data_IF_992192272770
#
_entry.id   IF_992192272770
#
_cell.length_a   1.000
_cell.length_b   1.000
_cell.length_c   1.000
_cell.angle_alpha   90.00
_cell.angle_beta   90.00
_cell.angle_gamma   90.00
#
_symmetry.space_group_name_H-M   'P 1'
#
loop_
_entity.id
_entity.type
_entity.pdbx_description
1 polymer ?
#
# COMPACT_ATOMS: atom_id res chain seq x y z
N UNK A 1 8.10 -31.59 5.35
CA UNK A 1 6.75 -30.63 4.92
C UNK A 1 6.10 -30.42 6.37
N UNK A 2 5.95 -29.44 6.70
CA UNK A 2 5.26 -28.83 7.79
C UNK A 2 4.20 -28.59 7.23
N UNK A 3 2.83 -29.16 7.11
CA UNK A 3 1.70 -28.83 6.53
C UNK A 3 0.63 -27.81 7.60
N UNK A 4 0.75 -26.24 7.14
CA UNK A 4 0.52 -25.47 7.93
C UNK A 4 -1.25 -26.21 8.09
N UNK A 5 -1.84 -25.56 9.09
CA UNK A 5 -3.65 -26.32 9.03
C UNK A 5 -4.37 -25.54 7.89
N UNK A 6 -5.18 -26.85 7.87
CA UNK A 6 -5.90 -26.40 6.98
C UNK A 6 -6.78 -25.58 7.32
N UNK A 7 -7.56 -24.70 6.12
CA UNK A 7 -8.76 -23.52 6.67
C UNK A 7 -9.48 -24.02 7.51
N UNK A 8 -10.32 -25.55 7.21
CA UNK A 8 -11.31 -26.31 8.31
C UNK A 8 -10.69 -26.52 9.44
N UNK A 9 -9.67 -27.03 10.01
CA UNK A 9 -8.93 -27.54 11.19
C UNK A 9 -8.65 -26.19 11.72
N UNK A 10 -8.75 -25.08 11.18
CA UNK A 10 -8.11 -23.41 11.68
C UNK A 10 -9.44 -22.99 12.52
N UNK A 11 -10.66 -23.25 11.74
CA UNK A 11 -12.37 -22.86 12.24
C UNK A 11 -12.13 -23.53 13.12
N UNK A 12 -12.38 -24.91 13.04
CA UNK A 12 -12.39 -25.90 14.62
C UNK A 12 -11.77 -25.75 15.55
N UNK A 13 -10.05 -25.56 15.58
CA UNK A 13 -9.90 -24.73 16.60
C UNK A 13 -10.13 -23.66 17.30
N UNK A 14 -10.02 -22.61 16.22
CA UNK A 14 -11.48 -21.24 16.88
C UNK A 14 -12.05 -21.23 17.37
N UNK A 15 -13.08 -22.28 16.92
CA UNK A 15 -14.58 -22.31 17.90
C UNK A 15 -14.32 -23.18 18.87
N UNK A 16 -13.40 -24.01 19.23
CA UNK A 16 -12.98 -24.84 20.32
C UNK A 16 -12.26 -23.85 21.01
N UNK A 17 -11.09 -23.28 20.90
CA UNK A 17 -10.66 -22.17 21.64
C UNK A 17 -11.32 -21.21 22.20
N UNK A 18 -12.30 -20.40 21.61
CA UNK A 18 -13.61 -19.81 22.02
C UNK A 18 -14.23 -20.57 22.98
N UNK A 19 -14.50 -21.68 23.15
CA UNK A 19 -15.61 -22.39 24.04
C UNK A 19 -15.07 -22.17 25.51
N UNK A 20 -13.47 -22.77 25.81
CA UNK A 20 -12.65 -22.53 26.87
C UNK A 20 -12.39 -21.43 27.58
N UNK A 21 -13.03 -20.37 27.07
CA UNK A 21 -13.33 -18.93 27.90
C UNK A 21 -12.41 -18.38 28.65
N UNK A 22 -11.21 -18.73 28.83
CA UNK A 22 -10.00 -19.24 30.06
C UNK A 22 -9.30 -17.60 29.29
N UNK A 23 -9.09 -17.18 28.32
CA UNK A 23 -8.27 -16.30 27.80
C UNK A 23 -9.03 -14.96 27.02
N UNK A 24 -8.64 -13.93 27.35
CA UNK A 24 -9.42 -12.58 26.83
C UNK A 24 -8.93 -12.47 25.12
N UNK A 25 -9.85 -11.94 24.47
CA UNK A 25 -9.11 -11.93 22.92
C UNK A 25 -8.77 -10.17 22.82
N UNK A 26 -7.64 -10.32 22.41
CA UNK A 26 -6.93 -9.19 22.14
C UNK A 26 -7.40 -8.58 20.84
N UNK A 27 -7.38 -9.20 19.92
CA UNK A 27 -7.35 -8.89 18.42
C UNK A 27 -8.77 -9.79 18.39
N UNK A 28 -9.61 -9.01 17.90
CA UNK A 28 -10.61 -9.77 16.95
C UNK A 28 -10.80 -10.07 15.65
N UNK A 29 -11.19 -11.10 15.07
CA UNK A 29 -10.96 -11.48 13.81
C UNK A 29 -11.23 -10.90 12.63
N UNK A 30 -12.33 -9.93 12.98
CA UNK A 30 -12.82 -8.76 11.69
C UNK A 30 -11.73 -7.62 11.90
N UNK A 31 -11.01 -7.57 12.54
CA UNK A 31 -10.12 -6.36 12.68
C UNK A 31 -8.82 -6.52 11.89
N UNK A 32 -8.27 -7.81 12.02
CA UNK A 32 -7.01 -8.65 11.23
C UNK A 32 -7.98 -8.18 9.78
N UNK A 33 -9.00 -8.64 9.78
CA UNK A 33 -9.42 -9.18 8.17
C UNK A 33 -9.38 -7.53 7.45
N UNK A 34 -10.01 -6.63 8.17
CA UNK A 34 -10.01 -5.38 7.87
C UNK A 34 -8.76 -4.25 7.53
N UNK A 35 -7.56 -4.98 8.32
CA UNK A 35 -6.33 -4.67 7.67
C UNK A 35 -5.65 -5.31 6.92
N UNK A 36 -5.78 -6.41 6.29
CA UNK A 36 -5.36 -7.14 5.21
C UNK A 36 -6.46 -6.75 4.24
N UNK A 37 -7.50 -6.42 4.16
CA UNK A 37 -8.37 -5.82 2.95
C UNK A 37 -8.08 -4.43 2.47
N UNK A 38 -7.52 -3.72 4.12
CA UNK A 38 -7.29 -1.81 3.61
C UNK A 38 -5.61 -2.17 2.85
N UNK A 39 -4.96 -2.87 2.96
CA UNK A 39 -3.38 -3.08 2.79
C UNK A 39 -3.86 -3.72 0.84
N UNK A 40 -4.46 -4.53 0.87
CA UNK A 40 -4.53 -5.10 -0.72
C UNK A 40 -5.08 -4.18 -1.37
N UNK A 41 -6.40 -2.92 -1.11
CA UNK A 41 -6.67 -1.91 -1.67
C UNK A 41 -5.61 -0.56 -1.34
N UNK A 42 -4.64 -0.10 -0.62
CA UNK A 42 -3.67 0.38 -1.01
C UNK A 42 -2.57 0.08 -2.26
N UNK A 43 -2.02 -1.44 -1.89
CA UNK A 43 -1.52 -1.66 -3.02
C UNK A 43 -1.90 -1.59 -4.53
N UNK A 44 -3.64 -1.95 -4.65
CA UNK A 44 -4.20 -1.80 -5.83
C UNK A 44 -4.17 -0.51 -6.15
N UNK A 45 -4.79 0.62 -5.22
CA UNK A 45 -4.89 2.17 -5.14
C UNK A 45 -3.17 2.63 -6.02
N UNK A 46 -2.27 2.24 -5.69
CA UNK A 46 -0.88 2.91 -5.68
C UNK A 46 -0.82 2.04 -7.04
N UNK A 47 -0.89 1.06 -7.87
CA UNK A 47 -0.64 0.66 -9.35
C UNK A 47 -1.85 1.32 -10.29
N UNK A 48 -3.25 1.80 -9.61
CA UNK A 48 -4.09 2.62 -10.13
C UNK A 48 -3.50 3.92 -10.87
N UNK A 49 -2.70 4.64 -9.58
CA UNK A 49 -2.47 6.00 -9.65
C UNK A 49 -1.14 5.87 -10.70
N UNK A 50 -0.17 4.77 -10.50
CA UNK A 50 0.91 4.24 -11.50
C UNK A 50 0.54 4.57 -12.83
N UNK A 51 -0.56 3.45 -13.21
CA UNK A 51 -0.95 3.89 -15.04
C UNK A 51 -1.73 4.81 -15.25
N UNK A 52 -2.15 5.49 -14.24
CA UNK A 52 -2.58 6.49 -14.95
C UNK A 52 -1.87 7.53 -15.08
N UNK A 53 -0.64 7.97 -14.22
CA UNK A 53 0.20 8.37 -14.53
C UNK A 53 1.14 8.04 -16.06
N UNK A 54 1.53 6.79 -15.98
CA UNK A 54 1.83 6.33 -17.38
C UNK A 54 0.82 6.55 -18.71
N UNK A 55 -0.53 6.40 -18.51
CA UNK A 55 -1.29 6.53 -19.77
C UNK A 55 -1.51 8.19 -19.74
N UNK A 56 -1.56 8.91 -18.85
CA UNK A 56 -1.49 10.46 -18.75
C UNK A 56 -0.07 11.25 -20.10
N UNK A 57 1.23 10.55 -19.53
CA UNK A 57 2.22 10.82 -20.43
C UNK A 57 2.51 10.63 -21.82
N UNK A 58 1.93 8.98 -21.81
CA UNK A 58 1.68 8.54 -23.47
C UNK A 58 0.38 9.69 -24.37
N UNK A 59 -0.16 10.23 -23.55
CA UNK A 59 -1.27 10.75 -24.18
C UNK A 59 -0.15 12.06 -24.78
N UNK A 60 0.44 12.65 -23.28
CA UNK A 60 1.00 13.88 -23.88
C UNK A 60 1.94 13.99 -24.93
N UNK A 61 2.98 12.66 -24.89
CA UNK A 61 3.80 12.27 -25.87
C UNK A 61 3.40 12.19 -27.33
N UNK A 62 2.00 11.85 -27.63
CA UNK A 62 1.48 11.75 -28.44
C UNK A 62 0.95 12.86 -29.08
N UNK A 63 0.22 13.58 -28.45
CA UNK A 63 -0.22 14.93 -28.53
C UNK A 63 1.04 15.98 -29.10
N UNK A 64 1.97 16.10 -28.05
CA UNK A 64 2.93 16.50 -28.53
C UNK A 64 4.58 16.71 -29.68
N UNK A 65 4.25 15.24 -30.28
CA UNK A 65 5.41 14.87 -30.58
C UNK A 65 5.04 13.25 -32.00
N UNK A 66 3.60 13.01 -32.18
CA UNK A 66 3.43 11.93 -32.46
C UNK A 66 3.83 10.51 -32.51
N UNK A 67 3.20 9.53 -32.93
CA UNK A 67 3.76 8.41 -32.58
C UNK A 67 4.88 7.88 -33.45
N UNK A 68 5.92 8.37 -34.15
CA UNK A 68 6.77 8.89 -34.33
C UNK A 68 8.25 8.67 -33.74
N UNK A 69 7.59 9.27 -32.19
CA UNK A 69 8.68 9.85 -31.28
C UNK A 69 8.67 9.47 -29.66
N UNK A 70 7.52 8.05 -29.65
CA UNK A 70 7.30 7.17 -28.44
C UNK A 70 7.93 6.12 -28.33
N UNK A 71 8.38 5.25 -27.81
CA UNK A 71 9.21 4.11 -27.85
C UNK A 71 8.34 2.77 -28.23
N UNK A 72 9.55 1.98 -29.39
CA UNK A 72 8.51 0.94 -29.64
C UNK A 72 7.65 0.27 -28.92
N UNK A 73 7.56 0.13 -27.42
CA UNK A 73 6.83 -0.63 -26.64
C UNK A 73 5.79 -0.14 -25.99
N UNK A 74 6.27 1.43 -26.39
CA UNK A 74 4.97 2.24 -25.59
C UNK A 74 4.22 2.43 -26.89
N UNK A 75 4.43 2.20 -28.50
CA UNK A 75 3.53 1.97 -29.50
C UNK A 75 2.58 0.99 -29.67
N UNK A 76 3.38 -0.01 -29.24
CA UNK A 76 3.06 -1.61 -28.81
C UNK A 76 1.39 -1.51 -27.91
N UNK A 77 2.51 -0.91 -26.69
CA UNK A 77 0.98 -1.05 -25.88
C UNK A 77 0.14 0.15 -26.27
N UNK A 78 0.12 1.23 -26.94
CA UNK A 78 -0.63 2.43 -27.86
C UNK A 78 -2.00 1.55 -28.53
N UNK A 79 -1.34 0.86 -29.38
CA UNK A 79 -2.12 -0.11 -30.44
C UNK A 79 -2.96 -1.01 -29.94
N UNK A 80 -2.11 -2.10 -28.54
CA UNK A 80 -3.01 -3.37 -28.40
C UNK A 80 -3.97 -2.96 -27.36
N UNK A 81 -3.71 -1.42 -26.74
CA UNK A 81 -4.71 -1.05 -25.15
C UNK A 81 -5.62 -0.31 -25.59
N UNK A 82 -5.40 0.74 -26.80
CA UNK A 82 -5.87 1.89 -26.21
C UNK A 82 -6.53 1.55 -28.67
N UNK A 83 -6.00 1.16 -29.10
CA UNK A 83 -6.52 0.60 -30.64
C UNK A 83 -5.64 1.19 -31.86
N UNK A 84 -4.73 2.47 -31.20
CA UNK A 84 -4.24 3.52 -31.81
C UNK A 84 -4.83 4.68 -32.25
N UNK A 85 -5.87 5.00 -30.68
CA UNK A 85 -6.89 6.30 -30.78
C UNK A 85 -6.31 7.01 -29.53
N UNK A 86 -6.54 8.26 -30.14
CA UNK A 86 -6.03 9.04 -28.87
C UNK A 86 -7.90 9.50 -28.29
N UNK A 87 -8.52 9.16 -28.44
CA UNK A 87 -9.91 9.33 -27.85
C UNK A 87 -10.23 8.66 -26.50
N UNK A 88 -10.00 7.24 -27.35
CA UNK A 88 -10.17 6.06 -26.42
C UNK A 88 -9.17 6.23 -24.93
N UNK A 89 -7.81 6.86 -25.37
CA UNK A 89 -6.72 6.94 -24.18
C UNK A 89 -6.94 8.10 -23.66
N UNK A 90 -8.12 9.12 -23.69
CA UNK A 90 -8.78 9.97 -23.09
C UNK A 90 -9.58 9.90 -22.25
N UNK A 91 -10.15 8.61 -23.21
CA UNK A 91 -11.57 7.85 -22.14
C UNK A 91 -10.95 7.50 -21.39
N UNK A 92 -10.09 6.54 -21.16
CA UNK A 92 -9.22 5.69 -20.41
C UNK A 92 -8.88 6.46 -19.24
N UNK A 93 -8.47 7.35 -19.94
CA UNK A 93 -7.74 8.31 -18.34
C UNK A 93 -9.21 9.42 -17.56
N UNK A 94 -9.95 9.30 -17.86
CA UNK A 94 -11.09 9.40 -17.42
C UNK A 94 -11.53 8.57 -16.20
N UNK A 95 -12.07 7.30 -16.73
CA UNK A 95 -11.80 6.01 -16.54
C UNK A 95 -10.97 5.77 -15.37
N UNK A 96 -9.62 6.21 -15.22
CA UNK A 96 -8.47 5.56 -14.52
C UNK A 96 -8.90 7.00 -12.90
N UNK A 97 -8.82 7.94 -13.85
CA UNK A 97 -8.90 8.62 -12.47
C UNK A 97 -10.41 8.54 -11.60
N UNK A 98 -11.64 8.93 -12.33
CA UNK A 98 -12.29 7.87 -11.33
C UNK A 98 -12.18 6.51 -10.18
N UNK A 99 -11.70 5.84 -11.02
CA UNK A 99 -11.01 4.85 -10.40
C UNK A 99 -10.21 4.80 -9.20
N UNK A 100 -9.06 5.72 -9.28
CA UNK A 100 -8.25 5.66 -8.60
C UNK A 100 -8.67 6.41 -7.08
N UNK A 101 -9.99 7.78 -7.66
CA UNK A 101 -10.53 7.85 -6.29
C UNK A 101 -11.46 7.43 -5.82
N UNK A 102 -12.33 6.23 -6.61
CA UNK A 102 -13.26 5.94 -5.51
C UNK A 102 -12.30 4.96 -4.62
N UNK A 103 -11.29 4.46 -5.17
CA UNK A 103 -10.19 3.53 -4.45
C UNK A 103 -9.60 4.16 -2.93
N UNK A 104 -9.11 5.27 -3.43
CA UNK A 104 -8.98 6.24 -2.31
C UNK A 104 -9.93 6.48 -1.35
N UNK A 105 -11.40 6.95 -1.35
CA UNK A 105 -12.34 7.00 -0.70
C UNK A 105 -12.31 5.61 0.01
N UNK A 106 -12.43 4.74 -0.09
CA UNK A 106 -12.61 3.60 0.13
C UNK A 106 -11.89 2.74 1.14
N UNK A 107 -10.41 3.08 0.79
CA UNK A 107 -9.10 3.00 1.44
C UNK A 107 -9.38 4.04 3.24
N UNK A 108 -10.08 5.45 2.91
CA UNK A 108 -9.63 6.34 4.03
C UNK A 108 -11.38 6.26 4.72
N UNK A 109 -12.28 5.20 4.45
CA UNK A 109 -13.56 4.93 4.92
C UNK A 109 -12.83 3.80 5.65
N UNK A 110 -11.87 2.95 5.13
CA UNK A 110 -11.62 1.90 5.97
C UNK A 110 -10.58 1.68 6.98
N UNK A 111 -10.31 2.82 6.76
CA UNK A 111 -8.66 3.67 8.06
C UNK A 111 -9.62 3.73 8.80
N UNK A 112 -10.66 4.51 8.72
CA UNK A 112 -11.68 5.02 10.13
C UNK A 112 -12.34 3.59 10.77
N UNK A 113 -12.62 2.67 9.60
CA UNK A 113 -13.03 1.42 10.20
C UNK A 113 -12.21 0.50 11.20
N UNK A 114 -10.58 1.01 11.26
CA UNK A 114 -9.91 0.25 12.01
C UNK A 114 -9.17 1.40 12.90
N UNK A 115 -10.08 2.48 13.31
CA UNK A 115 -9.31 3.73 14.67
C UNK A 115 -8.24 3.93 13.83
N UNK A 116 -7.69 3.62 12.47
CA UNK A 116 -6.37 4.34 11.78
C UNK A 116 -6.61 5.84 11.80
N UNK A 117 -6.75 7.46 12.28
CA UNK A 117 -7.19 8.38 11.21
C UNK A 117 -6.08 9.28 10.69
N UNK A 118 -5.57 8.57 9.69
CA UNK A 118 -3.99 8.26 8.93
C UNK A 118 -4.02 9.97 8.42
N UNK A 119 -4.64 10.63 8.45
CA UNK A 119 -4.53 11.93 7.54
C UNK A 119 -4.85 13.39 8.51
N UNK A 120 -5.35 12.91 9.09
CA UNK A 120 -5.50 14.06 10.77
C UNK A 120 -4.28 15.06 10.12
N UNK A 121 -3.02 15.00 10.69
CA UNK A 121 -2.08 14.98 10.64
C UNK A 121 -1.38 15.34 8.81
N UNK A 122 -1.91 14.77 7.49
CA UNK A 122 -1.54 15.26 6.70
C UNK A 122 -2.05 16.90 6.23
N UNK A 123 -2.93 17.41 6.84
CA UNK A 123 -3.75 18.63 7.19
C UNK A 123 -2.64 19.86 7.97
N UNK A 124 -1.87 19.63 7.24
CA UNK A 124 -0.38 21.15 7.60
C UNK A 124 -1.00 22.04 6.38
N UNK A 125 -2.06 22.31 5.70
CA UNK A 125 -2.74 23.01 4.40
C UNK A 125 -2.89 24.32 5.04
N UNK A 126 -1.36 25.28 4.86
CA UNK A 126 -1.07 26.46 4.77
C UNK A 126 -0.62 26.62 3.74
N UNK A 127 -0.91 26.41 2.16
CA UNK A 127 -0.87 27.39 0.87
C UNK A 127 0.26 27.25 0.35
N UNK A 128 0.08 27.31 -1.21
CA UNK A 128 1.24 27.75 -2.04
C UNK A 128 2.56 26.86 -2.27
N UNK A 129 3.13 26.85 -3.27
CA UNK A 129 3.94 26.62 -3.66
C UNK A 129 5.53 26.60 -2.92
N UNK A 130 5.72 26.69 -1.20
CA UNK A 130 6.87 27.75 -0.64
C UNK A 130 7.07 26.82 0.05
N UNK A 131 8.16 25.98 0.13
CA UNK A 131 9.35 26.01 1.16
C UNK A 131 8.89 25.55 2.84
N UNK A 132 7.86 24.94 2.83
CA UNK A 132 7.42 24.71 4.36
C UNK A 132 7.23 23.05 3.93
N UNK A 133 7.53 22.08 4.27
CA UNK A 133 7.45 20.63 4.71
C UNK A 133 6.22 20.27 5.05
N UNK A 134 5.34 19.56 4.42
CA UNK A 134 4.34 18.76 5.09
C UNK A 134 4.84 17.54 6.11
N UNK A 135 6.13 17.84 6.22
CA UNK A 135 7.21 16.86 7.36
C UNK A 135 7.95 17.49 8.17
N UNK A 136 7.96 19.03 8.36
CA UNK A 136 8.64 19.31 8.96
C UNK A 136 8.36 19.34 10.64
N UNK A 137 8.98 18.42 11.42
CA UNK A 137 9.08 18.36 12.69
C UNK A 137 8.55 19.37 13.62
N UNK A 138 9.12 20.68 13.07
CA UNK A 138 9.21 22.08 13.61
C UNK A 138 8.21 22.45 13.57
N UNK A 139 6.66 22.16 12.70
CA UNK A 139 5.90 23.42 12.64
C UNK A 139 5.03 23.28 13.59
N UNK A 140 4.02 24.01 13.87
CA UNK A 140 3.17 24.06 15.40
C UNK A 140 2.42 23.50 14.56
N UNK A 141 1.39 22.90 14.77
CA UNK A 141 -0.09 22.81 13.97
C UNK A 141 -0.87 24.01 14.04
N UNK A 142 -0.94 24.73 13.09
CA UNK A 142 -2.15 26.20 13.69
C UNK A 142 -3.53 25.41 13.96
N UNK A 143 -3.93 26.10 15.00
CA UNK A 143 -5.13 25.70 15.70
C UNK A 143 -6.24 26.31 14.40
N UNK A 144 -6.41 25.24 13.99
CA UNK A 144 -7.88 25.50 13.04
C UNK A 144 -8.53 23.94 12.57
N UNK A 145 -8.45 23.34 13.22
CA UNK A 145 -8.46 21.60 13.03
C UNK A 145 -10.45 21.65 12.70
N UNK A 146 -10.48 22.05 11.01
CA UNK A 146 -11.88 21.23 10.52
C UNK A 146 -11.17 20.26 9.42
N UNK A 147 -11.40 19.25 9.39
CA UNK A 147 -11.10 17.68 8.89
C UNK A 147 -11.91 18.40 7.56
N UNK A 148 -10.78 18.87 6.53
CA UNK A 148 -11.19 18.63 5.42
C UNK A 148 -10.67 17.55 4.51
N UNK A 149 -11.62 15.95 4.23
CA UNK A 149 -11.31 15.41 3.38
C UNK A 149 -11.07 15.43 1.86
N UNK A 150 -11.33 16.65 1.23
CA UNK A 150 -11.06 16.61 -0.26
C UNK A 150 -9.37 17.54 -0.05
N UNK A 151 -9.20 18.30 0.71
CA UNK A 151 -8.04 18.50 0.77
C UNK A 151 -6.51 17.38 1.11
N UNK A 152 -7.01 16.45 2.19
CA UNK A 152 -6.78 14.84 2.20
C UNK A 152 -6.01 14.46 0.79
N UNK A 153 -7.28 14.31 0.30
CA UNK A 153 -7.28 13.23 -1.04
C UNK A 153 -6.71 13.90 -1.83
N UNK A 154 -6.61 15.38 -2.25
CA UNK A 154 -6.06 16.30 -3.05
C UNK A 154 -4.33 16.02 -2.66
N UNK A 155 -4.22 16.15 -1.48
CA UNK A 155 -2.66 16.24 -1.12
C UNK A 155 -2.25 14.64 -1.22
N UNK A 156 -2.78 13.41 -1.19
CA UNK A 156 -2.37 12.47 -1.51
C UNK A 156 -2.06 12.01 -2.83
N UNK A 157 -3.13 12.32 -3.81
CA UNK A 157 -3.25 12.57 -5.35
C UNK A 157 -1.87 13.30 -5.89
N UNK A 158 -1.61 13.99 -5.03
CA UNK A 158 -0.60 15.10 -5.61
C UNK A 158 0.67 14.46 -5.75
N UNK A 159 1.09 14.28 -3.92
CA UNK A 159 2.23 13.08 -3.84
C UNK A 159 2.77 12.13 -4.61
N UNK A 160 1.51 11.63 -5.01
CA UNK A 160 2.20 9.62 -6.33
C UNK A 160 1.78 10.33 -7.54
N UNK A 161 1.18 11.33 -7.71
CA UNK A 161 1.09 11.61 -9.23
C UNK A 161 2.57 12.46 -9.56
N UNK A 162 2.41 12.45 -11.20
CA UNK A 162 3.64 12.93 -12.01
C UNK A 162 3.70 14.31 -11.65
N UNK A 163 3.05 15.55 -10.83
CA UNK A 163 3.66 16.61 -10.44
C UNK A 163 4.28 16.53 -9.56
N UNK A 164 4.02 15.91 -8.45
CA UNK A 164 5.76 15.87 -7.54
C UNK A 164 7.01 15.50 -7.92
N UNK A 165 7.66 16.07 -7.61
CA UNK A 165 9.37 15.39 -7.60
C UNK A 165 9.57 13.76 -6.76
N UNK A 166 10.20 12.86 -7.41
CA UNK A 166 10.20 11.80 -7.04
C UNK A 166 9.08 11.39 -6.82
N UNK A 167 7.87 11.46 -7.57
CA UNK A 167 6.39 10.65 -7.74
C UNK A 167 6.59 9.44 -7.79
N UNK A 168 7.34 9.15 -8.86
CA UNK A 168 7.81 7.66 -9.53
C UNK A 168 8.37 6.50 -8.47
N UNK A 169 9.34 7.12 -7.58
CA UNK A 169 10.31 6.51 -6.66
C UNK A 169 9.29 6.06 -6.17
N UNK A 170 8.24 7.68 -5.17
CA UNK A 170 7.53 7.37 -4.08
C UNK A 170 6.39 5.85 -4.45
N UNK A 171 6.30 6.17 -5.41
CA UNK A 171 5.06 4.83 -6.07
C UNK A 171 5.78 3.62 -5.74
N UNK A 172 7.25 3.63 -6.23
CA UNK A 172 7.72 2.49 -6.18
C UNK A 172 8.25 1.66 -4.86
N UNK A 173 8.53 2.57 -3.85
CA UNK A 173 8.69 2.34 -2.41
C UNK A 173 7.78 2.01 -1.49
N UNK A 174 6.55 2.80 -1.44
CA UNK A 174 5.28 2.84 -1.16
C UNK A 174 4.78 0.60 -2.07
N UNK A 175 4.90 1.06 -3.23
CA UNK A 175 4.23 -0.82 -3.33
C UNK A 175 5.27 -1.63 -3.05
N UNK A 176 6.63 -1.40 -2.48
CA UNK A 176 7.73 -2.34 -1.75
C UNK A 176 7.09 -2.73 -0.56
N UNK A 177 6.86 -1.73 0.69
CA UNK A 177 6.62 -1.84 1.70
C UNK A 177 5.60 -2.30 1.52
N UNK A 178 4.10 -2.20 0.94
CA UNK A 178 2.81 -2.75 0.60
C UNK A 178 3.38 -4.26 0.44
N UNK A 179 4.03 -4.01 -0.25
CA UNK A 179 3.81 -5.78 -0.94
C UNK A 179 4.87 -6.98 -0.02
N UNK A 180 6.00 -6.43 0.76
CA UNK A 180 6.62 -7.18 1.31
C UNK A 180 5.47 -7.34 2.33
N UNK A 181 4.77 -6.46 3.18
CA UNK A 181 3.78 -6.45 4.09
C UNK A 181 2.84 -7.52 3.80
N UNK A 182 2.35 -7.50 2.84
CA UNK A 182 1.05 -8.43 2.51
C UNK A 182 2.06 -10.07 2.15
N UNK A 183 2.87 -10.06 1.78
CA UNK A 183 3.94 -10.87 1.95
C UNK A 183 3.91 -11.83 2.87
N UNK A 184 4.30 -10.95 4.28
CA UNK A 184 4.22 -11.63 5.59
C UNK A 184 3.11 -12.01 6.13
N UNK A 185 1.90 -11.21 5.67
CA UNK A 185 0.62 -11.86 5.40
C UNK A 185 -0.11 -13.35 5.78
N UNK A 186 0.72 -13.42 4.24
CA UNK A 186 0.43 -14.72 3.43
C UNK A 186 1.12 -15.68 3.91
N UNK A 187 2.58 -15.51 4.74
CA UNK A 187 3.54 -16.63 5.23
C UNK A 187 2.44 -17.22 6.47
N UNK A 188 1.85 -16.49 6.69
CA UNK A 188 1.11 -17.22 7.78
C UNK A 188 0.14 -18.66 7.28
N UNK A 189 -0.09 -18.47 6.19
CA UNK A 189 -0.83 -19.89 5.63
C UNK A 189 0.28 -20.51 4.46
N UNK A 190 0.56 -19.73 4.39
CA UNK A 190 2.19 -20.48 3.33
C UNK A 190 3.35 -20.19 3.55
N UNK A 191 4.24 -20.60 4.56
CA UNK A 191 5.63 -20.35 5.00
C UNK A 191 6.54 -20.44 3.97
N UNK A 192 6.34 -20.45 2.83
CA UNK A 192 7.64 -20.58 1.70
C UNK A 192 6.91 -19.92 0.78
N UNK A 193 6.54 -18.71 0.85
CA UNK A 193 6.12 -18.08 0.30
C UNK A 193 6.88 -17.06 -0.58
N UNK A 194 7.73 -17.04 -1.30
CA UNK A 194 8.69 -16.04 -1.62
C UNK A 194 7.75 -14.89 -2.77
N UNK A 195 8.01 -13.57 -2.40
CA UNK A 195 7.27 -12.53 -2.92
C UNK A 195 8.10 -12.09 -4.06
N UNK A 196 9.52 -12.53 -4.15
CA UNK A 196 10.12 -12.03 -4.82
C UNK A 196 10.52 -13.14 -5.75
N UNK A 197 10.12 -14.18 -5.65
CA UNK A 197 10.21 -15.46 -7.20
C UNK A 197 9.58 -14.95 -8.45
N UNK A 198 8.93 -14.55 -8.20
CA UNK A 198 7.83 -14.09 -9.61
C UNK A 198 7.06 -12.10 -9.47
N UNK A 199 7.24 -11.83 -10.94
CA UNK A 199 6.77 -10.47 -10.97
C UNK A 199 5.67 -10.73 -10.63
N UNK A 200 5.22 -10.13 -9.10
CA UNK A 200 3.99 -9.86 -9.01
C UNK A 200 3.20 -8.43 -9.10
N UNK A 201 2.13 -8.79 -10.37
CA UNK A 201 2.10 -7.77 -10.47
C UNK A 201 0.57 -7.68 -10.56
N UNK A 202 -0.15 -6.25 -10.30
CA UNK A 202 -1.56 -6.00 -9.47
C UNK A 202 -2.25 -7.15 -9.90
N UNK A 203 -2.17 -8.15 -11.34
CA UNK A 203 -3.36 -8.93 -11.35
C UNK A 203 -2.77 -10.06 -10.98
N UNK A 204 -1.81 -10.35 -10.55
CA UNK A 204 -1.14 -11.32 -9.73
C UNK A 204 -1.53 -11.46 -8.05
N UNK A 205 -1.68 -10.04 -7.73
CA UNK A 205 -1.77 -9.99 -6.48
C UNK A 205 -3.37 -10.10 -6.25
N UNK A 206 -4.41 -9.67 -7.02
CA UNK A 206 -5.65 -9.86 -6.72
C UNK A 206 -6.21 -11.32 -6.95
N UNK A 207 -5.40 -12.35 -7.21
CA UNK A 207 -5.62 -13.77 -7.36
C UNK A 207 -5.26 -14.44 -6.82
N UNK A 208 -4.05 -13.75 -5.64
CA UNK A 208 -3.49 -14.85 -3.92
C UNK A 208 -4.25 -13.82 -3.16
N UNK A 209 -4.66 -12.82 -3.10
CA UNK A 209 -5.37 -12.03 -2.07
C UNK A 209 -7.01 -11.70 -2.34
N UNK A 210 -7.79 -13.06 -2.77
CA UNK A 210 -8.79 -13.10 -2.79
C UNK A 210 -9.92 -13.14 -1.07
N UNK A 211 -11.37 -12.96 -1.63
CA UNK A 211 -11.50 -13.04 -0.53
C UNK A 211 -11.27 -14.17 1.03
N UNK A 212 -11.24 -15.48 -0.04
CA UNK A 212 -11.30 -17.12 0.86
C UNK A 212 -9.72 -16.49 1.30
N UNK A 213 -8.77 -16.77 0.75
CA UNK A 213 -7.95 -16.68 1.25
C UNK A 213 -7.42 -15.51 2.50
N UNK A 214 -7.97 -14.16 2.07
CA UNK A 214 -7.89 -13.18 3.03
C UNK A 214 -8.65 -13.28 4.39
N UNK A 215 -9.66 -14.72 4.21
CA UNK A 215 -10.41 -14.71 5.43
C UNK A 215 -9.39 -16.25 6.35
N UNK A 216 -8.74 -17.02 5.39
CA UNK A 216 -8.03 -17.87 6.21
C UNK A 216 -6.63 -17.52 6.59
N UNK A 217 -6.09 -16.18 5.86
CA UNK A 217 -5.05 -15.77 6.55
C UNK A 217 -5.63 -14.96 7.90
N UNK A 218 -6.94 -14.28 8.22
CA UNK A 218 -7.29 -13.35 9.05
C UNK A 218 -7.40 -14.60 10.43
N UNK A 219 -7.90 -15.40 9.65
CA UNK A 219 -8.27 -17.25 11.13
C UNK A 219 -6.64 -17.74 11.64
N UNK A 220 -6.18 -17.60 10.37
CA UNK A 220 -4.56 -18.11 11.30
C UNK A 220 -4.13 -17.15 12.05
N UNK A 221 -3.76 -15.84 12.32
CA UNK A 221 -3.54 -14.55 12.60
C UNK A 221 -4.02 -14.27 13.61
N UNK A 222 -5.50 -14.35 13.77
CA UNK A 222 -6.21 -14.41 15.27
C UNK A 222 -6.16 -15.50 16.05
N UNK A 223 -6.00 -16.92 15.72
CA UNK A 223 -5.49 -18.12 15.90
C UNK A 223 -3.93 -18.15 16.54
N UNK A 224 -3.03 -17.85 15.87
CA UNK A 224 -1.54 -17.85 16.81
C UNK A 224 -1.36 -15.99 17.28
N UNK A 225 -1.79 -15.15 17.33
CA UNK A 225 -1.96 -13.86 18.15
C UNK A 225 -2.63 -13.76 19.73
N UNK A 226 -3.87 -14.31 19.58
CA UNK A 226 -4.84 -14.80 20.47
C UNK A 226 -4.10 -15.62 21.45
N UNK A 227 -3.54 -17.17 20.99
CA UNK A 227 -3.85 -18.28 21.79
C UNK A 227 -1.85 -18.47 21.37
N UNK A 228 -1.28 -17.81 21.72
CA UNK A 228 0.33 -17.88 21.54
C UNK A 228 0.79 -19.61 21.63
N UNK A 229 0.18 -20.22 22.71
CA UNK A 229 0.46 -21.81 22.70
C UNK A 229 0.66 -22.37 21.19
N UNK A 230 -0.18 -21.99 20.83
CA UNK A 230 -0.47 -22.76 19.17
C UNK A 230 0.80 -22.38 18.42
N UNK A 231 1.65 -21.06 18.90
CA UNK A 231 2.90 -20.53 18.00
C UNK A 231 3.68 -22.12 18.34
N UNK A 232 4.53 -22.34 17.19
CA UNK A 232 5.75 -23.00 16.94
C UNK A 232 7.25 -21.79 16.73
N UNK A 233 8.36 -22.56 17.83
CA UNK A 233 9.37 -21.36 17.79
C UNK A 233 9.77 -20.67 16.97
N UNK A 234 10.02 -21.26 15.45
CA UNK A 234 9.87 -20.73 14.08
C UNK A 234 9.44 -20.03 13.46
N UNK A 235 8.04 -19.69 14.14
CA UNK A 235 6.68 -18.70 14.18
C UNK A 235 7.03 -17.23 14.61
N UNK A 236 7.44 -17.83 15.79
CA UNK A 236 7.74 -16.67 17.06
C UNK A 236 7.77 -14.89 15.90
N UNK A 237 8.78 -15.52 14.94
CA UNK A 237 9.76 -13.61 14.66
C UNK A 237 8.47 -13.28 13.71
N UNK A 238 7.73 -14.59 12.88
CA UNK A 238 6.62 -13.52 12.09
C UNK A 238 5.39 -13.14 12.65
N UNK A 239 5.09 -13.78 13.77
CA UNK A 239 3.85 -13.43 14.60
C UNK A 239 4.34 -12.25 15.13
N UNK A 240 5.18 -12.08 15.88
CA UNK A 240 6.04 -10.68 16.17
C UNK A 240 6.31 -9.92 15.20
N UNK A 241 6.45 -10.30 13.85
CA UNK A 241 6.08 -8.87 12.99
C UNK A 241 4.63 -8.34 12.41
N UNK A 242 4.18 -9.88 12.25
CA UNK A 242 2.51 -9.25 12.29
C UNK A 242 1.88 -8.84 13.26
N UNK A 243 2.40 -8.61 14.52
CA UNK A 243 1.44 -8.22 15.45
C UNK A 243 2.17 -6.88 15.73
N UNK A 244 2.69 -6.32 15.39
CA UNK A 244 3.53 -4.89 15.03
C UNK A 244 2.62 -4.20 14.20
N UNK A 245 2.18 -4.64 13.01
CA UNK A 245 1.48 -4.61 11.99
C UNK A 245 0.10 -4.39 12.48
N UNK A 246 -0.81 -5.06 13.01
CA UNK A 246 -1.68 -4.88 13.84
C UNK A 246 -2.25 -3.96 15.16
N UNK A 247 -1.12 -3.66 15.36
CA UNK A 247 -1.12 -2.69 16.35
C UNK A 247 -0.46 -1.62 15.75
N UNK A 248 0.21 -1.49 14.95
CA UNK A 248 0.55 0.03 13.94
C UNK A 248 0.59 -0.31 12.37
N UNK A 249 -0.63 0.10 12.18
CA UNK A 249 -1.21 0.03 10.75
C UNK A 249 -0.29 1.16 10.36
N UNK A 250 0.15 0.46 8.88
CA UNK A 250 0.84 1.19 7.48
C UNK A 250 0.43 2.76 7.34
N UNK A 251 0.53 3.27 7.44
CA UNK A 251 -0.73 4.83 7.03
C UNK A 251 0.15 5.51 5.60
N UNK A 252 -0.43 6.21 4.87
CA UNK A 252 -0.15 7.61 4.47
C UNK A 252 1.31 8.36 4.79
N UNK A 253 1.20 8.49 6.21
CA UNK A 253 2.38 9.40 6.61
C UNK A 253 3.36 8.46 6.95
N UNK A 254 3.10 6.68 7.36
CA UNK A 254 4.31 6.29 7.64
C UNK A 254 4.89 5.74 6.36
N UNK A 255 4.25 5.98 5.28
CA UNK A 255 4.95 5.36 3.70
C UNK A 255 5.85 6.80 3.53
N UNK A 256 5.20 7.91 3.59
CA UNK A 256 6.46 9.19 3.60
C UNK A 256 7.48 9.25 4.21
N UNK A 257 7.22 9.00 5.66
CA UNK A 257 8.44 9.01 6.49
C UNK A 257 9.38 8.05 6.17
N UNK A 258 9.28 7.24 5.74
CA UNK A 258 9.84 6.14 5.04
C UNK A 258 10.94 6.32 3.74
N UNK A 259 10.12 6.91 2.78
CA UNK A 259 10.66 7.65 1.87
C UNK A 259 11.38 8.44 2.08
N UNK A 260 11.02 9.60 3.10
CA UNK A 260 12.07 10.84 3.17
C UNK A 260 13.70 10.51 3.55
N UNK A 261 13.27 9.45 4.80
CA UNK A 261 14.14 9.29 5.41
C UNK A 261 15.34 7.88 4.59
N UNK A 262 14.63 7.26 3.75
CA UNK A 262 15.45 6.58 2.61
C UNK A 262 16.10 7.78 1.04
N UNK A 263 15.52 8.76 1.18
CA UNK A 263 16.06 9.94 0.22
C UNK A 263 17.64 10.74 0.80
N UNK A 264 16.96 10.82 2.34
CA UNK A 264 18.24 11.00 3.02
C UNK A 264 19.54 10.31 3.60
N UNK A 265 19.55 9.10 3.83
CA UNK A 265 19.88 8.08 3.29
C UNK A 265 21.23 7.59 2.38
N UNK A 266 20.20 7.76 1.66
CA UNK A 266 20.90 8.11 0.01
C UNK A 266 22.11 8.76 -0.47
N UNK A 267 21.72 10.28 0.01
CA UNK A 267 22.18 11.48 -0.36
C UNK A 267 23.54 11.15 0.51
N UNK A 268 23.52 10.78 1.84
CA UNK A 268 24.06 10.67 2.51
C UNK A 268 25.59 10.08 2.34
N UNK A 269 24.70 8.65 1.85
CA UNK A 269 25.62 7.70 1.30
C UNK A 269 26.54 8.28 -0.07
N UNK A 270 26.02 9.09 -1.02
CA UNK A 270 26.32 9.82 -1.85
C UNK A 270 27.70 10.76 -1.69
N UNK A 271 27.35 11.58 -0.87
CA UNK A 271 27.70 12.82 0.10
C UNK A 271 29.24 11.89 0.72
N UNK A 272 29.19 10.76 1.07
CA UNK A 272 30.77 9.94 1.69
C UNK A 272 31.22 9.62 0.86
N UNK A 273 30.75 9.21 -0.15
CA UNK A 273 31.67 8.78 -1.83
C UNK A 273 32.36 9.75 -2.15
N UNK A 274 31.62 10.58 -2.33
CA UNK A 274 32.17 12.22 -3.18
C UNK A 274 33.35 12.48 -2.20
N UNK A 275 33.39 13.02 -1.09
CA UNK A 275 34.18 13.00 0.25
C UNK A 275 35.65 12.30 0.07
N UNK A 276 34.91 11.14 -0.26
CA UNK A 276 36.32 9.76 -0.33
C UNK A 276 36.61 9.45 -1.28
N UNK A 277 36.30 10.54 -2.40
CA UNK A 277 36.77 10.39 -3.39
C UNK A 277 37.73 11.57 -4.21
N UNK A 278 37.84 12.68 -2.82
CA UNK A 278 38.45 14.02 -2.98
C UNK A 278 39.75 13.39 -2.21
#
# INVERSE_FOLDING_TARGET
>A
MKMAYTKDQVKELISKKEMEKDKPIKYSREYIERIIRYYVRLLRWLYQVGANASTKYLLKSLEKWGEKSISPEQLEVYRKYFKGDIDTLKDKIQELKKSEMKELNQILTRSSEINVEQYLYLIDSGSRAAKNSLFDEDSDPKTSTEFDLYYVKKTICTFYSKRALNAKERRKEARILIKDTLAKFYSAIDPDFDPYSKKLDATAFNKIFNDENIEYIADMIFLKLNYVELQEAEEYMLYDWIKRRVEKVITFRFIENVFLANQARMQEARNAKMQSAC
#
